data_IF_466140890393
#
_entry.id   IF_466140890393
#
_cell.length_a   1.000
_cell.length_b   1.000
_cell.length_c   1.000
_cell.angle_alpha   90.00
_cell.angle_beta   90.00
_cell.angle_gamma   90.00
#
_symmetry.space_group_name_H-M   'P 1'
#
loop_
_entity.id
_entity.type
_entity.pdbx_description
1 polymer ?
#
# COMPACT_ATOMS: atom_id res chain seq x y z
N UNK A 1 23.79 0.33 7.40
CA UNK A 1 23.62 1.46 7.60
C UNK A 1 24.06 2.08 6.10
N UNK A 2 23.39 2.43 5.26
CA UNK A 2 23.61 3.69 3.95
C UNK A 2 24.23 5.09 4.18
N UNK A 3 25.33 5.05 4.03
CA UNK A 3 26.00 6.40 4.45
C UNK A 3 25.39 7.05 3.06
N UNK A 4 24.32 8.04 3.54
CA UNK A 4 24.24 9.13 2.15
C UNK A 4 25.04 10.12 2.62
N UNK A 5 25.96 10.54 1.68
CA UNK A 5 26.73 11.69 1.68
C UNK A 5 25.82 12.90 1.85
N UNK A 6 25.77 13.59 2.89
CA UNK A 6 25.05 14.85 3.20
C UNK A 6 25.41 15.94 2.66
N UNK A 7 24.20 15.61 1.33
CA UNK A 7 23.94 17.22 0.34
C UNK A 7 23.25 18.32 1.01
N UNK A 8 24.08 19.13 1.64
CA UNK A 8 23.50 20.64 2.16
C UNK A 8 22.60 20.95 1.73
N UNK A 9 21.99 21.20 0.60
CA UNK A 9 20.78 21.44 -0.05
C UNK A 9 18.84 20.47 0.33
N UNK A 10 19.75 19.41 0.35
CA UNK A 10 18.76 18.65 0.27
C UNK A 10 18.34 18.74 2.12
N UNK A 11 19.66 18.94 2.80
CA UNK A 11 19.50 18.68 4.66
C UNK A 11 18.65 20.25 4.64
N UNK A 12 18.76 20.93 3.84
CA UNK A 12 18.01 22.45 4.09
C UNK A 12 16.63 22.09 3.70
N UNK A 13 16.43 21.56 3.00
CA UNK A 13 14.83 21.07 2.07
C UNK A 13 14.17 20.17 3.43
N UNK A 14 14.84 19.25 4.05
CA UNK A 14 14.38 18.67 4.52
C UNK A 14 13.84 19.10 5.92
N UNK A 15 14.70 19.72 6.70
CA UNK A 15 14.19 20.80 7.76
C UNK A 15 12.91 21.96 7.36
N UNK A 16 13.33 22.24 6.09
CA UNK A 16 11.73 23.41 5.90
C UNK A 16 11.01 22.30 5.88
N UNK A 17 11.02 21.19 4.58
CA UNK A 17 9.49 19.92 4.71
C UNK A 17 9.25 19.57 6.19
N UNK A 18 10.21 19.32 7.14
CA UNK A 18 9.54 18.69 8.40
C UNK A 18 8.98 19.78 9.58
N UNK A 19 9.80 21.11 9.59
CA UNK A 19 8.89 21.55 10.11
C UNK A 19 7.82 22.54 9.33
N UNK A 20 7.40 22.43 8.32
CA UNK A 20 6.34 22.50 7.67
C UNK A 20 5.30 21.26 8.03
N UNK A 21 5.73 20.11 8.00
CA UNK A 21 4.62 18.85 8.58
C UNK A 21 4.62 19.25 9.96
N UNK A 22 5.28 19.61 11.02
CA UNK A 22 5.33 20.02 12.36
C UNK A 22 4.21 20.93 12.78
N UNK A 23 3.78 22.01 11.42
CA UNK A 23 2.99 23.19 11.34
C UNK A 23 1.37 22.31 11.13
N UNK A 24 1.17 20.99 10.65
CA UNK A 24 0.27 20.86 10.19
C UNK A 24 -0.52 20.40 11.62
N UNK A 25 0.11 19.91 12.50
CA UNK A 25 -0.31 19.80 14.00
C UNK A 25 -1.69 19.32 14.38
N UNK A 26 -2.48 18.31 14.75
CA UNK A 26 -3.56 18.61 15.20
C UNK A 26 -3.96 17.18 16.22
N UNK A 27 -3.89 18.43 17.60
CA UNK A 27 -4.04 17.36 18.84
C UNK A 27 -5.35 17.11 18.95
N UNK A 28 -6.04 17.33 18.31
CA UNK A 28 -7.47 17.01 18.85
C UNK A 28 -7.99 15.67 17.35
N UNK A 29 -7.30 15.47 16.86
CA UNK A 29 -7.26 14.57 15.57
C UNK A 29 -6.47 13.43 16.20
N UNK A 30 -5.36 13.72 16.58
CA UNK A 30 -4.54 12.94 17.17
C UNK A 30 -4.96 11.83 18.50
N UNK A 31 -5.60 12.84 19.41
CA UNK A 31 -6.39 12.23 20.37
C UNK A 31 -8.08 11.24 19.78
N UNK A 32 -8.14 11.91 18.99
CA UNK A 32 -9.43 10.90 17.98
C UNK A 32 -9.03 9.43 17.27
N UNK A 33 -7.87 9.55 16.87
CA UNK A 33 -7.31 8.05 16.48
C UNK A 33 -7.09 7.12 17.56
N UNK A 34 -6.90 7.68 18.70
CA UNK A 34 -6.27 6.95 19.81
C UNK A 34 -7.91 6.25 19.92
N UNK A 35 -9.08 7.08 20.22
CA UNK A 35 -10.65 6.20 20.54
C UNK A 35 -10.45 5.34 19.70
N UNK A 36 -10.55 5.54 18.41
CA UNK A 36 -10.74 4.49 17.34
C UNK A 36 -9.73 3.80 16.94
N UNK A 37 -8.44 3.08 18.17
CA UNK A 37 -8.19 1.90 18.04
C UNK A 37 -6.43 2.37 17.37
N UNK A 38 -6.80 3.73 16.15
CA UNK A 38 -5.31 4.21 15.41
C UNK A 38 -3.82 4.38 17.25
N UNK A 39 -3.36 3.35 17.14
CA UNK A 39 -2.25 3.62 17.80
C UNK A 39 -0.95 3.82 17.63
N UNK A 40 -0.53 5.14 17.12
CA UNK A 40 0.90 5.26 16.36
C UNK A 40 1.72 5.60 17.64
N UNK A 41 2.89 5.02 17.99
CA UNK A 41 3.54 5.53 17.98
C UNK A 41 4.41 6.46 18.28
N UNK A 42 4.44 7.18 17.25
CA UNK A 42 4.37 9.14 16.91
C UNK A 42 3.81 9.38 15.58
N UNK A 43 2.53 10.48 16.35
CA UNK A 43 2.06 11.51 15.49
C UNK A 43 1.33 12.66 15.59
N UNK A 44 1.14 13.55 14.38
CA UNK A 44 1.45 15.17 14.90
C UNK A 44 -0.49 14.73 14.34
N UNK A 45 -1.14 14.33 13.88
CA UNK A 45 -2.50 14.34 13.55
C UNK A 45 -2.73 15.01 12.26
N UNK A 46 -1.96 15.48 11.33
CA UNK A 46 -2.29 15.84 10.25
C UNK A 46 -2.75 15.25 9.56
N UNK A 47 -3.93 15.41 8.25
CA UNK A 47 -4.51 14.71 7.36
C UNK A 47 -3.89 14.02 6.04
N UNK A 48 -4.27 13.19 5.54
CA UNK A 48 -3.69 12.75 4.55
C UNK A 48 -3.33 13.84 3.41
N UNK A 49 -4.73 14.23 3.53
CA UNK A 49 -5.26 15.60 2.49
C UNK A 49 -3.83 16.56 2.79
N UNK A 50 -4.10 17.14 3.83
CA UNK A 50 -2.84 18.30 3.87
C UNK A 50 -1.45 17.93 3.72
N UNK A 51 -0.97 16.30 3.78
CA UNK A 51 0.24 15.95 3.53
C UNK A 51 0.36 16.03 1.70
N UNK A 52 -0.68 15.17 1.39
CA UNK A 52 -0.35 15.47 -0.07
C UNK A 52 -0.26 16.96 -0.45
N UNK A 53 -1.28 17.44 -0.45
CA UNK A 53 -1.06 19.03 -0.72
C UNK A 53 0.25 19.64 -0.22
N UNK A 54 1.02 19.71 0.85
CA UNK A 54 2.46 19.87 1.33
C UNK A 54 3.39 19.37 0.13
N UNK A 55 3.14 18.10 0.00
CA UNK A 55 4.30 17.27 -1.02
C UNK A 55 4.26 18.07 -2.77
N UNK A 56 2.88 18.51 -3.19
CA UNK A 56 3.31 18.75 -4.70
C UNK A 56 3.98 20.07 -4.38
N UNK A 57 4.88 20.81 -3.21
CA UNK A 57 5.23 21.60 -3.22
C UNK A 57 7.14 21.57 -3.02
N UNK A 58 7.02 20.11 -3.24
CA UNK A 58 8.51 19.58 -3.34
C UNK A 58 8.55 18.75 -4.38
N UNK A 59 9.50 18.42 -5.01
CA UNK A 59 10.04 17.64 -6.39
C UNK A 59 10.49 15.97 -5.36
N UNK A 60 10.13 15.22 -6.46
CA UNK A 60 10.15 13.88 -5.27
C UNK A 60 11.87 13.83 -5.30
N UNK A 61 12.54 13.49 -4.21
CA UNK A 61 13.75 12.98 -4.33
C UNK A 61 14.11 11.91 -3.39
N UNK A 62 14.96 10.87 -3.22
CA UNK A 62 15.19 9.74 -2.69
C UNK A 62 15.81 9.98 -1.26
N UNK A 63 16.71 10.65 -1.20
CA UNK A 63 17.00 11.22 0.01
C UNK A 63 16.63 11.90 1.08
N UNK A 64 15.93 12.68 0.45
CA UNK A 64 14.56 13.55 1.08
C UNK A 64 13.85 12.47 1.58
N UNK A 65 13.47 11.42 0.78
CA UNK A 65 12.15 10.36 1.84
C UNK A 65 12.99 9.75 2.70
N UNK A 66 14.00 9.12 2.48
CA UNK A 66 14.96 8.93 3.24
C UNK A 66 14.91 9.14 4.60
N UNK A 67 15.43 10.48 4.52
CA UNK A 67 15.71 11.39 5.42
C UNK A 67 14.47 11.68 6.59
N UNK A 68 13.24 11.77 5.57
CA UNK A 68 11.49 11.78 6.36
C UNK A 68 11.22 10.68 6.79
N UNK A 69 11.33 9.20 6.26
CA UNK A 69 11.46 7.96 7.07
C UNK A 69 11.78 7.94 8.23
N UNK A 70 13.14 8.26 8.32
CA UNK A 70 14.16 8.13 9.73
C UNK A 70 13.45 8.94 10.37
N UNK A 71 12.85 9.82 10.49
CA UNK A 71 11.74 10.94 11.41
C UNK A 71 11.17 9.84 12.96
N UNK A 72 10.51 8.94 11.91
CA UNK A 72 9.66 7.62 12.22
C UNK A 72 8.55 8.56 12.94
N UNK A 73 7.38 9.55 12.96
CA UNK A 73 6.42 9.92 12.52
C UNK A 73 5.59 9.90 11.56
N UNK A 74 3.94 9.15 11.92
CA UNK A 74 3.24 8.93 10.69
C UNK A 74 3.72 9.83 9.89
N UNK A 75 3.20 10.81 9.75
CA UNK A 75 2.71 12.10 9.22
C UNK A 75 4.64 12.10 8.01
N UNK A 76 5.81 11.68 8.70
CA UNK A 76 6.95 12.04 8.12
C UNK A 76 7.36 10.35 7.30
N UNK A 77 6.71 9.65 7.90
CA UNK A 77 6.53 8.35 6.93
C UNK A 77 5.92 8.22 5.44
N UNK A 78 4.17 9.05 5.77
CA UNK A 78 3.50 9.17 4.72
C UNK A 78 4.45 10.15 4.14
N UNK A 79 4.86 11.03 4.16
CA UNK A 79 5.46 12.10 3.27
C UNK A 79 6.92 11.28 2.63
N UNK A 80 7.35 10.89 3.07
CA UNK A 80 8.49 10.05 2.88
C UNK A 80 8.02 9.10 1.45
N UNK A 81 7.02 8.21 1.71
CA UNK A 81 6.32 7.74 0.31
C UNK A 81 5.95 8.46 -0.75
N UNK A 82 5.17 9.73 -0.40
CA UNK A 82 4.74 10.40 -1.25
C UNK A 82 5.88 11.07 -2.26
N UNK A 83 7.62 11.12 -2.16
CA UNK A 83 8.57 11.98 -2.29
C UNK A 83 9.55 11.34 -2.75
N UNK A 84 9.40 9.53 -2.35
CA UNK A 84 10.20 9.03 -2.90
C UNK A 84 10.58 8.60 -4.33
N UNK A 85 11.40 8.15 -5.03
CA UNK A 85 11.53 7.97 -6.16
C UNK A 85 11.21 6.82 -7.08
N UNK A 86 10.26 6.19 -7.09
CA UNK A 86 10.11 4.78 -7.55
C UNK A 86 11.10 3.98 -8.34
N UNK A 87 12.13 4.76 -9.34
CA UNK A 87 13.24 4.28 -10.03
C UNK A 87 14.72 4.26 -9.26
N UNK A 88 14.56 4.61 -7.96
CA UNK A 88 15.51 4.64 -6.64
C UNK A 88 15.83 3.72 -6.24
N UNK A 89 14.52 2.94 -6.08
CA UNK A 89 14.21 2.11 -4.72
C UNK A 89 14.62 1.06 -4.79
N UNK A 90 15.40 0.69 -3.94
CA UNK A 90 15.98 -0.64 -3.98
C UNK A 90 14.91 -2.02 -3.13
N UNK A 91 14.99 -3.03 -3.88
CA UNK A 91 14.07 -4.37 -2.96
C UNK A 91 14.48 -4.29 -1.41
N UNK A 92 15.36 -3.82 -1.03
CA UNK A 92 15.88 -3.88 0.42
C UNK A 92 15.62 -2.61 1.14
N UNK A 93 15.14 -1.64 0.89
CA UNK A 93 14.84 -0.70 0.71
C UNK A 93 12.95 -0.77 1.68
N UNK A 94 12.30 -1.49 0.46
CA UNK A 94 10.63 -1.89 0.19
C UNK A 94 10.78 -2.44 1.40
N UNK A 95 11.70 -3.22 1.82
CA UNK A 95 11.58 -4.79 2.45
C UNK A 95 11.57 -4.04 4.06
N UNK A 96 12.34 -3.10 4.29
CA UNK A 96 12.98 -2.16 5.18
C UNK A 96 11.35 -1.63 5.71
N UNK A 97 11.09 -1.03 4.84
CA UNK A 97 9.92 0.01 4.78
C UNK A 97 8.46 -0.72 5.32
N UNK A 98 8.19 -2.22 4.71
CA UNK A 98 7.33 -2.45 5.30
C UNK A 98 7.34 -3.20 6.23
N UNK A 99 8.32 -3.89 6.78
CA UNK A 99 9.02 -4.27 7.93
C UNK A 99 8.57 -3.03 9.18
N UNK A 100 9.15 -2.08 9.14
CA UNK A 100 9.18 -0.85 9.89
C UNK A 100 7.74 0.04 10.24
N UNK A 101 6.90 -0.39 8.94
CA UNK A 101 5.48 0.00 8.74
C UNK A 101 4.93 -0.32 10.21
N UNK A 102 4.19 0.73 11.19
CA UNK A 102 3.51 0.09 12.20
C UNK A 102 1.99 0.22 12.26
N UNK A 103 1.34 0.23 11.04
CA UNK A 103 -0.11 0.63 10.83
C UNK A 103 -0.26 0.06 9.48
N UNK A 104 -1.29 -0.34 9.44
CA UNK A 104 -2.13 -1.36 8.28
C UNK A 104 -2.50 0.54 7.21
N UNK A 105 -2.40 1.88 8.05
CA UNK A 105 -2.66 2.84 7.06
C UNK A 105 -1.31 3.36 6.63
N UNK A 106 -0.28 2.96 6.81
CA UNK A 106 1.04 3.46 6.36
C UNK A 106 1.70 2.22 5.35
N UNK A 107 1.42 1.25 5.49
CA UNK A 107 1.27 -0.03 4.38
C UNK A 107 0.39 0.53 3.18
N UNK A 108 -1.09 0.80 3.63
CA UNK A 108 -1.73 1.49 2.36
C UNK A 108 -1.37 2.80 1.87
N UNK A 109 -0.95 3.89 2.27
CA UNK A 109 -0.26 5.15 1.47
C UNK A 109 1.43 4.40 1.16
N UNK A 110 1.74 3.52 1.15
CA UNK A 110 2.60 2.88 0.45
C UNK A 110 2.62 2.05 -0.77
N UNK A 111 1.44 1.51 -0.52
CA UNK A 111 0.96 0.76 -1.58
C UNK A 111 0.68 2.11 -2.64
N UNK A 112 -0.53 2.63 -2.18
CA UNK A 112 -0.66 3.75 -3.39
C UNK A 112 0.22 4.86 -3.49
N UNK A 113 1.30 5.14 -3.18
CA UNK A 113 2.00 6.25 -3.01
C UNK A 113 3.13 5.80 -4.21
N UNK A 114 3.68 4.69 -3.56
CA UNK A 114 4.83 4.43 -3.90
C UNK A 114 4.91 3.36 -4.57
N UNK A 115 4.64 1.90 -4.09
CA UNK A 115 4.70 0.69 -4.55
C UNK A 115 4.30 0.42 -6.20
N UNK A 116 2.96 0.97 -6.35
CA UNK A 116 2.24 0.68 -7.79
C UNK A 116 3.42 0.90 -8.23
N UNK A 117 3.70 2.30 -8.44
CA UNK A 117 4.71 3.18 -9.55
C UNK A 117 6.36 2.17 -9.72
N UNK A 118 6.68 0.79 -8.71
CA UNK A 118 7.77 0.61 -9.01
C UNK A 118 8.20 0.50 -10.39
N UNK A 119 9.58 0.19 -10.96
CA UNK A 119 9.82 -0.31 -12.25
C UNK A 119 9.75 -2.05 -12.15
N UNK A 120 9.85 -2.75 -11.28
CA UNK A 120 9.80 -4.38 -11.03
C UNK A 120 8.50 -5.03 -10.51
N UNK A 121 6.91 -3.84 -10.65
CA UNK A 121 6.10 -4.40 -10.53
C UNK A 121 5.62 -5.51 -10.64
N UNK A 122 5.47 -6.34 -11.41
CA UNK A 122 4.71 -7.87 -12.13
C UNK A 122 5.92 -8.57 -11.00
N UNK A 123 6.90 -8.66 -11.08
CA UNK A 123 7.89 -9.50 -10.29
C UNK A 123 7.66 -9.60 -9.03
N UNK A 124 7.55 -8.00 -8.52
CA UNK A 124 7.56 -8.20 -6.98
C UNK A 124 6.07 -8.24 -6.46
N UNK A 125 5.15 -8.40 -7.24
CA UNK A 125 3.57 -8.59 -6.52
C UNK A 125 3.69 -9.65 -6.19
N UNK A 126 4.49 -10.57 -7.15
CA UNK A 126 3.80 -12.10 -7.26
C UNK A 126 4.87 -12.51 -6.21
N UNK A 127 5.99 -11.88 -5.77
CA UNK A 127 7.03 -12.58 -5.14
C UNK A 127 6.19 -11.97 -3.53
N UNK A 128 5.75 -11.18 -3.29
CA UNK A 128 5.05 -10.85 -2.10
C UNK A 128 4.03 -11.40 -1.86
N UNK A 129 3.23 -11.74 -2.51
CA UNK A 129 1.93 -12.58 -2.78
C UNK A 129 2.33 -13.90 -1.69
N UNK A 130 3.38 -14.94 -2.16
CA UNK A 130 4.05 -16.13 -1.97
C UNK A 130 4.86 -15.66 -0.60
N UNK A 131 5.22 -14.81 0.10
CA UNK A 131 5.87 -14.54 1.11
C UNK A 131 5.07 -15.15 1.99
N UNK A 132 5.65 -15.76 3.25
CA UNK A 132 5.39 -15.94 4.76
C UNK A 132 4.96 -14.75 5.71
N UNK A 133 5.97 -13.59 5.13
CA UNK A 133 5.92 -12.70 5.77
C UNK A 133 4.22 -11.67 5.37
N UNK A 134 3.03 -11.57 6.57
CA UNK A 134 2.15 -11.23 6.28
C UNK A 134 2.02 -9.56 5.68
N UNK A 135 2.67 -8.73 6.18
CA UNK A 135 2.84 -7.42 5.28
C UNK A 135 2.67 -7.44 4.19
N UNK A 136 4.15 -8.39 3.95
CA UNK A 136 4.44 -8.24 2.40
C UNK A 136 3.27 -8.82 1.34
N UNK A 137 2.60 -9.57 1.86
CA UNK A 137 0.69 -10.18 1.19
C UNK A 137 0.23 -9.14 0.97
N UNK A 138 0.08 -8.17 2.53
CA UNK A 138 -1.09 -7.40 2.32
C UNK A 138 -0.68 -6.44 1.06
N UNK A 139 0.56 -6.32 1.27
CA UNK A 139 0.92 -5.22 0.24
C UNK A 139 0.49 -5.24 -1.24
N UNK A 140 0.92 -7.09 -1.35
CA UNK A 140 1.32 -7.18 -2.93
C UNK A 140 -0.80 -6.74 -3.45
N UNK A 141 -1.80 -7.60 -2.58
CA UNK A 141 -3.11 -7.63 -2.16
C UNK A 141 -3.76 -6.07 -2.73
N UNK A 142 -3.06 -4.76 -1.50
CA UNK A 142 -3.01 -3.59 -2.22
C UNK A 142 -2.66 -3.04 -3.11
N UNK A 143 -1.42 -3.38 -3.46
CA UNK A 143 -0.76 -2.75 -5.14
C UNK A 143 -1.66 -3.07 -5.97
N UNK A 144 -1.79 -4.60 -6.32
CA UNK A 144 -2.57 -4.53 -7.26
C UNK A 144 -4.00 -4.36 -7.59
N UNK A 145 -4.41 -4.13 -6.58
CA UNK A 145 -5.95 -3.73 -6.60
C UNK A 145 -5.98 -1.69 -6.99
N UNK A 146 -4.93 -1.26 -6.52
CA UNK A 146 -4.54 0.22 -6.71
C UNK A 146 -4.43 0.32 -8.03
N UNK A 147 -3.18 -0.98 -8.93
CA UNK A 147 -2.99 -0.99 -10.09
C UNK A 147 -4.00 -1.02 -11.08
N UNK A 148 -4.87 -2.01 -10.66
CA UNK A 148 -6.47 -2.36 -11.20
C UNK A 148 -6.95 -0.88 -11.45
N UNK A 149 -7.26 0.41 -10.44
CA UNK A 149 -7.98 1.24 -10.69
C UNK A 149 -7.19 2.15 -11.85
N UNK A 150 -5.51 2.77 -11.16
CA UNK A 150 -4.64 4.15 -11.78
C UNK A 150 -4.65 3.71 -13.47
N UNK A 151 -3.89 2.69 -13.54
CA UNK A 151 -3.46 1.88 -14.74
C UNK A 151 -4.56 1.23 -15.57
N UNK A 152 -5.14 2.00 -16.73
CA UNK A 152 -6.62 1.78 -17.47
C UNK A 152 -5.82 0.80 -18.45
N UNK A 153 -4.67 1.29 -19.17
CA UNK A 153 -3.96 0.31 -20.26
C UNK A 153 -3.24 -0.98 -20.20
N UNK A 154 -3.27 -0.80 -18.79
CA UNK A 154 -2.39 -2.47 -18.57
C UNK A 154 -3.21 -3.44 -18.76
N UNK A 155 -2.44 -4.20 -19.83
CA UNK A 155 -2.52 -5.91 -19.94
C UNK A 155 -2.80 -6.60 -19.26
N UNK A 156 -4.17 -7.75 -19.22
CA UNK A 156 -4.60 -8.48 -17.94
C UNK A 156 -3.75 -9.26 -17.56
N UNK A 157 -2.13 -9.39 -17.77
CA UNK A 157 -1.27 -10.90 -17.38
C UNK A 157 -1.06 -10.56 -16.13
N UNK A 158 -0.92 -9.37 -15.57
CA UNK A 158 -0.82 -9.16 -13.69
C UNK A 158 -1.13 -9.63 -13.14
N UNK A 159 -2.79 -9.26 -13.19
CA UNK A 159 -4.01 -9.53 -13.18
C UNK A 159 -4.21 -11.08 -13.11
N UNK A 160 -4.29 -11.69 -14.16
CA UNK A 160 -4.44 -12.78 -14.28
C UNK A 160 -3.31 -14.22 -13.66
N UNK A 161 -1.74 -13.25 -13.61
CA UNK A 161 -0.80 -14.12 -12.56
C UNK A 161 -1.39 -13.71 -11.10
N UNK A 162 -1.88 -12.99 -10.93
CA UNK A 162 -1.97 -12.48 -9.31
C UNK A 162 -3.64 -13.85 -8.78
N UNK A 163 -4.29 -13.52 -9.82
CA UNK A 163 -5.21 -14.46 -9.29
C UNK A 163 -5.36 -15.68 -9.29
N UNK A 164 -4.62 -15.81 -10.10
CA UNK A 164 -4.11 -17.75 -10.35
C UNK A 164 -3.34 -18.03 -9.69
N UNK A 165 -2.17 -17.28 -8.73
CA UNK A 165 -1.34 -16.98 -7.52
C UNK A 165 -2.27 -17.29 -5.70
N UNK A 166 -3.21 -16.74 -6.40
CA UNK A 166 -4.14 -16.34 -4.90
C UNK A 166 -3.50 -18.20 -3.98
N UNK A 167 -3.17 -17.51 -2.55
CA UNK A 167 -2.84 -19.25 -1.66
C UNK A 167 -4.10 -19.90 -1.32
N UNK A 168 -3.95 -21.00 -1.42
CA UNK A 168 -5.17 -21.72 -0.55
C UNK A 168 -5.70 -21.30 0.27
N UNK A 169 -4.57 -21.24 1.52
CA UNK A 169 -5.00 -20.65 2.86
C UNK A 169 -4.53 -19.33 3.39
N UNK A 170 -5.39 -18.95 3.44
CA UNK A 170 -5.79 -17.57 4.37
C UNK A 170 -5.60 -17.48 5.79
N UNK A 171 -4.20 -16.90 5.96
CA UNK A 171 -3.54 -16.90 7.29
C UNK A 171 -3.72 -15.42 8.00
N UNK A 172 -4.36 -14.72 7.40
CA UNK A 172 -4.75 -12.76 8.22
C UNK A 172 -6.02 -13.02 8.13
N UNK A 173 -6.69 -12.00 9.21
CA UNK A 173 -8.45 -11.47 9.37
C UNK A 173 -7.92 -9.78 8.55
N UNK A 174 -6.91 -9.04 8.42
CA UNK A 174 -6.49 -7.94 7.78
C UNK A 174 -6.79 -8.09 5.85
N UNK A 175 -6.13 -9.13 5.82
CA UNK A 175 -5.79 -9.88 4.00
C UNK A 175 -7.37 -10.08 3.71
N UNK A 176 -7.96 -11.21 4.39
CA UNK A 176 -8.83 -11.25 4.26
C UNK A 176 -10.45 -10.21 3.66
N UNK A 177 -10.08 -8.99 4.81
CA UNK A 177 -10.79 -8.03 4.34
C UNK A 177 -10.06 -6.87 2.85
N UNK A 178 -8.96 -7.36 2.39
CA UNK A 178 -8.34 -6.14 1.43
C UNK A 178 -8.85 -6.99 -0.01
N UNK A 179 -9.04 -8.75 0.41
CA UNK A 179 -8.90 -9.51 -1.23
C UNK A 179 -9.90 -9.31 -2.26
N UNK A 180 -11.67 -8.84 -1.09
CA UNK A 180 -12.85 -8.59 -2.12
C UNK A 180 -12.41 -7.32 -2.49
N UNK A 181 -11.83 -6.14 -2.22
CA UNK A 181 -11.44 -4.99 -2.46
C UNK A 181 -10.95 -4.54 -3.71
N UNK A 182 -10.08 -5.45 -3.37
CA UNK A 182 -8.79 -5.74 -4.54
C UNK A 182 -9.17 -6.29 -5.82
N UNK A 183 -9.51 -7.34 -6.05
CA UNK A 183 -10.66 -8.55 -6.34
C UNK A 183 -11.36 -7.31 -7.40
N UNK A 184 -12.31 -7.11 -6.92
CA UNK A 184 -13.30 -6.13 -7.05
C UNK A 184 -12.73 -4.98 -8.09
N UNK A 185 -12.39 -4.49 -7.59
CA UNK A 185 -11.52 -3.43 -8.53
C UNK A 185 -10.19 -4.09 -10.25
N UNK A 186 -10.20 -5.30 -10.05
CA UNK A 186 -9.66 -6.15 -11.23
C UNK A 186 -11.36 -6.61 -12.19
N UNK A 187 -11.56 -7.23 -11.15
CA UNK A 187 -13.31 -7.81 -12.18
C UNK A 187 -13.88 -6.91 -12.27
N UNK A 188 -13.82 -5.18 -12.17
CA UNK A 188 -14.16 -4.31 -13.06
C UNK A 188 -13.92 -4.08 -14.24
N UNK A 189 -12.74 -4.48 -14.62
CA UNK A 189 -11.75 -3.59 -15.54
C UNK A 189 -12.17 -4.77 -16.88
N UNK A 190 -12.82 -5.52 -16.97
CA UNK A 190 -13.01 -6.56 -18.38
C UNK A 190 -13.73 -8.04 -17.44
N UNK A 191 -14.80 -8.16 -18.36
CA UNK A 191 -15.79 -9.61 -18.27
C UNK A 191 -13.75 -10.55 -18.53
N UNK A 192 -13.22 -10.61 -18.81
CA UNK A 192 -12.53 -11.94 -18.71
C UNK A 192 -12.25 -12.27 -17.04
N UNK A 193 -11.23 -10.98 -17.09
CA UNK A 193 -10.72 -10.81 -15.42
C UNK A 193 -11.96 -11.52 -14.68
N UNK A 194 -13.94 -10.78 -14.43
CA UNK A 194 -14.50 -10.82 -14.11
C UNK A 194 -14.66 -12.20 -13.72
N UNK A 195 -14.68 -12.96 -14.30
CA UNK A 195 -14.96 -14.92 -14.70
C UNK A 195 -14.25 -15.33 -13.96
N UNK A 196 -12.88 -15.02 -14.33
CA UNK A 196 -11.32 -15.72 -14.17
C UNK A 196 -11.22 -15.37 -12.43
N UNK A 197 -11.70 -14.30 -11.93
CA UNK A 197 -12.06 -13.83 -10.27
C UNK A 197 -12.86 -14.90 -9.93
N UNK A 198 -14.29 -14.97 -10.44
CA UNK A 198 -15.24 -15.95 -9.77
C UNK A 198 -14.86 -17.15 -9.71
N UNK A 199 -14.46 -17.73 -10.47
CA UNK A 199 -14.23 -19.25 -10.79
C UNK A 199 -12.93 -19.66 -9.68
N UNK A 200 -12.01 -18.66 -9.82
CA UNK A 200 -11.18 -18.99 -9.12
C UNK A 200 -11.31 -19.17 -7.35
N UNK A 201 -11.96 -17.94 -6.77
CA UNK A 201 -12.52 -17.28 -5.82
C UNK A 201 -14.03 -18.59 -5.23
N UNK A 202 -14.09 -19.27 -5.93
CA UNK A 202 -15.44 -20.29 -5.52
C UNK A 202 -14.06 -21.55 -5.57
N UNK A 203 -13.61 -22.51 -6.13
CA UNK A 203 -12.56 -23.29 -6.56
C UNK A 203 -12.10 -23.20 -4.69
N UNK A 204 -11.12 -21.84 -4.26
CA UNK A 204 -10.50 -21.61 -3.26
C UNK A 204 -11.60 -21.68 -1.81
N UNK A 205 -13.12 -21.78 -2.10
CA UNK A 205 -13.63 -21.62 -1.16
C UNK A 205 -14.04 -22.96 -0.85
N UNK A 206 -14.13 -24.45 -1.98
CA UNK A 206 -14.22 -25.08 -1.76
C UNK A 206 -13.17 -25.45 -1.06
N UNK A 207 -12.15 -25.30 -1.01
CA UNK A 207 -10.82 -25.34 -0.31
C UNK A 207 -10.60 -25.41 1.13
N UNK A 208 -10.87 -23.98 1.84
CA UNK A 208 -10.78 -23.45 2.59
C UNK A 208 -11.73 -22.00 3.02
N UNK A 209 -12.47 -22.58 4.27
CA UNK A 209 -14.04 -21.45 4.44
C UNK A 209 -13.49 -20.26 4.93
N UNK A 210 -12.25 -20.28 5.18
CA UNK A 210 -12.05 -18.62 5.34
C UNK A 210 -11.85 -17.75 3.85
N UNK A 211 -11.88 -18.41 2.54
CA UNK A 211 -12.33 -17.93 1.10
C UNK A 211 -14.22 -17.34 1.20
N UNK A 212 -14.74 -17.65 2.19
CA UNK A 212 -16.21 -18.06 2.28
C UNK A 212 -16.72 -16.11 2.29
N UNK A 213 -15.88 -15.19 3.45
CA UNK A 213 -16.17 -14.00 3.52
C UNK A 213 -15.87 -13.55 1.90
N UNK A 214 -14.40 -13.70 1.90
CA UNK A 214 -14.60 -13.13 0.45
C UNK A 214 -15.18 -13.41 -0.81
N UNK A 215 -16.10 -14.52 -0.81
CA UNK A 215 -16.42 -14.87 -2.07
C UNK A 215 -18.45 -13.74 -2.11
N UNK A 216 -18.57 -13.70 -0.73
CA UNK A 216 -19.94 -12.85 0.00
C UNK A 216 -19.82 -11.55 -0.24
N UNK A 217 -18.44 -11.24 0.01
CA UNK A 217 -18.34 -9.76 -0.48
C UNK A 217 -18.44 -9.75 -1.74
N UNK A 218 -17.68 -10.55 -2.16
CA UNK A 218 -17.64 -10.10 -4.31
C UNK A 218 -19.25 -10.12 -4.45
N UNK A 219 -20.23 -11.35 -3.89
CA UNK A 219 -20.77 -11.58 -4.94
C UNK A 219 -21.91 -10.33 -4.39
N UNK A 220 -21.67 -9.71 -3.30
CA UNK A 220 -22.91 -8.51 -2.78
C UNK A 220 -22.37 -7.16 -3.72
N UNK A 221 -21.02 -7.33 -4.38
CA UNK A 221 -20.41 -6.02 -5.74
C UNK A 221 -21.13 -6.56 -6.54
N UNK A 222 -21.59 -7.75 -7.21
CA UNK A 222 -21.52 -8.49 -8.45
C UNK A 222 -22.80 -8.98 -8.59
N UNK A 223 -23.99 -8.83 -8.12
CA UNK A 223 -24.94 -9.68 -7.98
C UNK A 223 -25.28 -10.42 -9.22
N UNK A 224 -25.30 -10.49 -10.72
CA UNK A 224 -25.23 -10.79 -11.55
C UNK A 224 -24.51 -12.03 -11.85
N UNK A 225 -23.93 -12.45 -10.90
CA UNK A 225 -22.77 -13.79 -11.06
C UNK A 225 -23.27 -14.44 -10.36
N UNK A 226 -24.14 -15.75 -10.83
CA UNK A 226 -24.46 -16.57 -10.18
C UNK A 226 -23.34 -17.69 -10.04
#
# INVERSE_FOLDING_TARGET
MEFFIDDENIEKQFQELFKEVLQLRNGEVHSEMKKYGLNYQKALGASVVNLKELAKRYESNHLLAQKMWGKGFRESRIMASLLEKPQEVSEQQVKRWIDEADSNELLEQMCMNLLVALPNLNTQVLTWMKSEEEKESICATMTIGRLALVDKERGNAIFENYINGLPIHLQHSYLIKQLPRALGKIARRNELLKQLVFSNVQKLKEADDKWLEVYEELQAEFPDIN
#
